data_IF_848421652530
#
_entry.id   IF_848421652530
#
_cell.length_a   1.000
_cell.length_b   1.000
_cell.length_c   1.000
_cell.angle_alpha   90.00
_cell.angle_beta   90.00
_cell.angle_gamma   90.00
#
_symmetry.space_group_name_H-M   'P 1'
#
loop_
_entity.id
_entity.type
_entity.pdbx_description
1 polymer ?
#
# COMPACT_ATOMS: atom_id res chain seq x y z
N UNK A 1 -11.26 20.15 6.94
CA UNK A 1 -12.41 19.13 6.05
C UNK A 1 -11.34 19.00 4.85
N UNK A 2 -10.24 19.82 3.94
CA UNK A 2 -9.64 19.30 3.11
C UNK A 2 -9.05 18.24 3.44
N UNK A 3 -8.44 18.05 4.19
CA UNK A 3 -7.39 17.20 4.59
C UNK A 3 -8.04 15.63 4.96
N UNK A 4 -9.12 15.69 5.66
CA UNK A 4 -10.50 14.49 5.39
C UNK A 4 -10.63 13.98 4.11
N UNK A 5 -11.25 14.87 3.23
CA UNK A 5 -11.43 14.75 2.10
C UNK A 5 -10.55 13.93 1.02
N UNK A 6 -9.45 14.58 0.97
CA UNK A 6 -8.17 14.60 0.13
C UNK A 6 -7.53 12.95 0.51
N UNK A 7 -7.71 12.74 2.02
CA UNK A 7 -7.52 11.24 2.81
C UNK A 7 -8.35 10.32 1.86
N UNK A 8 -9.77 10.65 1.94
CA UNK A 8 -10.48 9.63 1.36
C UNK A 8 -10.34 9.55 -0.07
N UNK A 9 -10.28 10.57 -0.68
CA UNK A 9 -10.22 10.26 -1.63
C UNK A 9 -8.76 9.80 -2.60
N UNK A 10 -7.15 9.68 -1.91
CA UNK A 10 -6.32 9.33 -2.36
C UNK A 10 -7.03 7.72 -1.53
N UNK A 11 -7.28 7.34 -0.71
CA UNK A 11 -7.15 6.43 0.11
C UNK A 11 -8.38 5.12 -0.96
N UNK A 12 -9.19 6.04 -1.12
CA UNK A 12 -10.39 5.19 -2.45
C UNK A 12 -10.01 5.22 -3.76
N UNK A 13 -9.15 6.31 -4.36
CA UNK A 13 -8.74 6.20 -5.49
C UNK A 13 -7.31 4.87 -5.69
N UNK A 14 -6.96 5.29 -4.49
CA UNK A 14 -5.35 3.88 -4.35
C UNK A 14 -5.95 2.34 -4.69
N UNK A 15 -7.21 2.29 -3.19
CA UNK A 15 -8.14 0.78 -3.50
C UNK A 15 -8.88 0.61 -5.00
N UNK A 16 -9.43 1.79 -5.86
CA UNK A 16 -9.76 1.63 -6.90
C UNK A 16 -9.01 1.05 -7.82
N UNK A 17 -7.99 1.81 -8.05
CA UNK A 17 -6.99 1.26 -9.38
C UNK A 17 -6.15 0.08 -8.68
N UNK A 18 -6.08 -0.29 -7.53
CA UNK A 18 -5.34 -1.76 -7.01
C UNK A 18 -6.84 -2.96 -7.80
N UNK A 19 -7.56 -2.40 -7.28
CA UNK A 19 -9.09 -3.15 -7.93
C UNK A 19 -9.06 -3.56 -9.57
N UNK A 20 -9.06 -2.15 -10.06
CA UNK A 20 -9.27 -2.44 -11.85
C UNK A 20 -7.86 -3.23 -11.97
N UNK A 21 -6.87 -2.54 -11.86
CA UNK A 21 -5.46 -3.03 -12.20
C UNK A 21 -5.62 -4.57 -11.85
N UNK A 22 -5.62 -5.18 -10.68
CA UNK A 22 -5.61 -6.44 -10.37
C UNK A 22 -6.36 -7.58 -11.19
N UNK A 23 -8.00 -6.82 -11.40
CA UNK A 23 -9.43 -7.78 -12.24
C UNK A 23 -8.64 -7.72 -13.96
N UNK A 24 -7.92 -6.58 -14.31
CA UNK A 24 -7.33 -6.88 -15.58
C UNK A 24 -5.77 -8.11 -15.84
N UNK A 25 -5.22 -7.93 -14.70
CA UNK A 25 -3.85 -8.64 -14.65
C UNK A 25 -4.77 -10.50 -14.76
N UNK A 26 -5.56 -10.61 -13.95
CA UNK A 26 -6.38 -12.04 -13.97
C UNK A 26 -7.13 -11.71 -14.81
N UNK A 27 -8.03 -11.32 -15.37
CA UNK A 27 -8.75 -11.90 -16.56
C UNK A 27 -7.80 -11.54 -18.04
N UNK A 28 -6.18 -10.92 -17.52
CA UNK A 28 -5.47 -11.33 -19.01
C UNK A 28 -4.04 -13.04 -18.52
N UNK A 29 -4.77 -13.68 -17.69
CA UNK A 29 -4.58 -15.16 -16.87
C UNK A 29 -2.78 -14.55 -16.50
N UNK A 30 -3.24 -13.97 -15.86
CA UNK A 30 -1.87 -13.60 -15.01
C UNK A 30 -1.77 -14.12 -13.02
N UNK A 31 -1.33 -15.12 -12.62
CA UNK A 31 -0.91 -15.95 -11.66
C UNK A 31 -1.47 -15.08 -10.48
N UNK A 32 -2.74 -15.24 -9.43
CA UNK A 32 -2.59 -14.38 -8.62
C UNK A 32 -1.55 -14.19 -7.60
N UNK A 33 -0.89 -14.75 -7.24
CA UNK A 33 0.59 -14.63 -6.61
C UNK A 33 1.36 -13.21 -7.31
N UNK A 34 1.55 -13.27 -8.91
CA UNK A 34 2.08 -11.99 -9.68
C UNK A 34 1.30 -10.62 -9.07
N UNK A 35 -0.05 -11.02 -9.22
CA UNK A 35 -0.63 -10.06 -8.97
C UNK A 35 -0.47 -9.59 -8.04
N UNK A 36 -0.93 -10.23 -6.92
CA UNK A 36 -0.11 -10.06 -5.09
C UNK A 36 0.76 -9.43 -4.90
N UNK A 37 2.10 -9.55 -5.46
CA UNK A 37 3.08 -9.44 -5.78
C UNK A 37 3.78 -8.04 -6.14
N UNK A 38 3.16 -7.66 -6.83
CA UNK A 38 3.14 -7.19 -8.34
C UNK A 38 2.01 -5.90 -8.03
N UNK A 39 0.93 -5.92 -8.24
CA UNK A 39 0.17 -5.02 -8.60
C UNK A 39 -0.53 -4.33 -7.24
N UNK A 40 -0.95 -5.57 -6.23
CA UNK A 40 -1.49 -5.02 -5.13
C UNK A 40 -0.06 -4.40 -4.02
N UNK A 41 0.76 -4.92 -4.02
CA UNK A 41 1.83 -4.53 -3.28
C UNK A 41 2.46 -2.73 -3.60
N UNK A 42 2.23 -2.77 -5.30
CA UNK A 42 2.49 -1.26 -5.68
C UNK A 42 1.50 -0.37 -5.30
N UNK A 43 -0.04 -0.88 -5.58
CA UNK A 43 -1.02 0.28 -5.62
C UNK A 43 -1.24 0.37 -3.99
N UNK A 44 -1.24 -0.40 -3.35
CA UNK A 44 -1.18 -0.50 -1.40
C UNK A 44 -0.72 0.84 -1.37
N UNK A 45 0.74 0.76 -2.00
CA UNK A 45 1.87 1.71 -1.28
C UNK A 45 1.90 3.04 -2.18
N UNK A 46 0.93 3.14 -3.44
CA UNK A 46 0.79 4.13 -3.79
C UNK A 46 0.54 5.36 -3.22
N UNK A 47 -0.40 6.00 -2.26
CA UNK A 47 -1.29 6.54 -1.68
C UNK A 47 0.27 7.33 -0.89
N UNK A 48 1.06 6.23 0.01
CA UNK A 48 2.14 6.69 0.55
C UNK A 48 3.17 7.65 -0.28
N UNK A 49 3.53 6.79 -1.71
CA UNK A 49 4.55 7.23 -2.61
C UNK A 49 4.05 8.51 -3.02
N UNK A 50 2.89 9.04 -3.19
CA UNK A 50 2.45 10.46 -3.42
C UNK A 50 2.19 11.29 -2.31
N UNK A 51 2.46 11.17 -0.88
CA UNK A 51 2.49 11.87 0.48
C UNK A 51 4.05 12.13 0.37
N UNK A 52 5.04 11.09 0.62
CA UNK A 52 6.20 11.06 -0.04
C UNK A 52 6.78 11.85 -0.67
N UNK A 53 6.76 12.25 -2.02
CA UNK A 53 7.45 12.62 -3.27
C UNK A 53 6.51 14.48 -3.09
N UNK A 54 5.10 14.55 -2.56
CA UNK A 54 5.05 15.94 -2.09
C UNK A 54 5.60 16.37 -1.27
N UNK A 55 5.74 15.57 -0.23
CA UNK A 55 6.18 16.20 1.40
C UNK A 55 7.61 16.56 0.87
N UNK A 56 8.52 15.40 0.06
CA UNK A 56 10.01 16.13 -0.32
C UNK A 56 10.01 17.13 -1.35
N UNK A 57 8.96 17.33 -2.21
CA UNK A 57 9.30 18.45 -2.68
C UNK A 57 8.87 19.82 -2.04
N UNK A 58 7.63 19.64 -0.65
CA UNK A 58 7.42 21.23 -0.62
C UNK A 58 8.49 21.62 1.33
N UNK A 59 9.43 20.40 0.69
CA UNK A 59 10.70 20.52 2.03
C UNK A 59 10.00 20.06 3.18
N UNK A 60 8.96 19.02 3.68
CA UNK A 60 8.75 18.63 4.42
C UNK A 60 9.35 17.32 4.65
N UNK A 61 10.56 17.32 4.84
CA UNK A 61 11.21 15.79 4.57
C UNK A 61 10.91 14.81 5.95
N UNK A 62 10.90 15.70 7.00
CA UNK A 62 10.60 15.18 8.47
C UNK A 62 9.38 14.40 8.32
N UNK A 63 8.28 14.92 7.83
CA UNK A 63 6.82 13.68 7.21
C UNK A 63 7.01 12.95 6.28
N UNK A 64 7.95 13.18 4.97
CA UNK A 64 7.91 12.16 4.23
C UNK A 64 9.11 11.21 4.99
N UNK A 65 9.66 11.27 5.76
CA UNK A 65 10.60 10.01 6.66
C UNK A 65 9.11 9.47 7.68
N UNK A 66 8.74 10.48 8.49
CA UNK A 66 7.81 9.84 9.34
C UNK A 66 6.48 8.34 8.53
N UNK A 67 6.03 9.19 7.65
CA UNK A 67 5.39 8.53 6.47
C UNK A 67 6.31 7.32 6.16
N UNK A 68 7.57 7.33 5.83
CA UNK A 68 7.79 5.77 5.24
C UNK A 68 8.28 5.42 6.49
N UNK A 69 8.90 5.09 7.42
CA UNK A 69 9.37 4.61 8.42
C UNK A 69 7.51 3.84 9.03
N UNK A 70 7.00 5.46 9.39
CA UNK A 70 5.66 4.75 9.89
C UNK A 70 4.90 3.78 9.60
N UNK A 71 4.55 3.72 7.75
CA UNK A 71 3.95 2.65 7.38
C UNK A 71 4.64 1.64 7.27
N UNK A 72 6.12 1.23 7.35
CA UNK A 72 6.50 -0.13 7.31
C UNK A 72 7.04 -0.22 8.63
N UNK A 73 6.64 0.20 9.81
CA UNK A 73 6.35 -0.25 10.50
C UNK A 73 5.01 -1.16 11.03
N UNK A 74 4.06 -0.38 10.74
CA UNK A 74 2.72 -0.72 10.76
C UNK A 74 2.55 -1.98 9.33
N UNK A 75 2.77 -1.90 8.37
CA UNK A 75 2.78 -3.19 7.28
C UNK A 75 3.33 -4.69 8.29
N UNK A 76 4.80 -4.50 8.99
CA UNK A 76 5.18 -5.37 9.49
C UNK A 76 4.72 -5.86 11.03
N UNK A 77 3.94 -4.82 11.72
CA UNK A 77 3.89 -5.24 13.24
C UNK A 77 2.40 -5.35 13.17
N UNK A 78 1.63 -4.55 12.29
CA UNK A 78 0.16 -4.60 12.71
C UNK A 78 -0.85 -6.18 11.57
N UNK A 79 -0.15 -5.15 9.92
CA UNK A 79 -0.77 -6.25 9.38
C UNK A 79 -0.14 -7.39 8.90
N UNK A 80 1.28 -7.85 9.02
CA UNK A 80 2.15 -8.95 9.18
C UNK A 80 1.83 -9.93 10.15
N UNK A 81 2.02 -9.05 10.92
CA UNK A 81 2.11 -9.45 12.63
C UNK A 81 0.23 -9.90 13.20
N UNK A 82 -0.04 -9.48 12.47
CA UNK A 82 -2.21 -9.72 12.52
C UNK A 82 -2.72 -11.16 11.57
N UNK A 83 -1.82 -10.75 10.15
CA UNK A 83 -2.13 -11.83 9.75
C UNK A 83 -1.51 -13.16 9.62
N UNK A 84 0.00 -13.39 10.64
CA UNK A 84 0.24 -14.64 11.41
C UNK A 84 -0.08 -14.61 12.18
N UNK A 85 -1.04 -13.95 12.97
CA UNK A 85 -1.48 -14.47 14.11
C UNK A 85 -2.89 -15.57 13.75
N UNK A 86 -3.35 -14.76 12.67
CA UNK A 86 -4.90 -15.85 11.91
C UNK A 86 -4.32 -16.47 11.37
N UNK A 87 -3.52 -16.63 10.28
CA UNK A 87 -3.06 -17.63 9.48
C UNK A 87 -1.53 -18.06 9.81
N UNK A 88 -1.00 -19.00 10.83
CA UNK A 88 0.44 -19.21 10.86
C UNK A 88 1.22 -19.77 9.10
N UNK A 89 2.09 -18.46 8.85
CA UNK A 89 2.44 -18.22 7.58
C UNK A 89 3.53 -19.45 8.16
N UNK A 90 3.75 -20.97 7.57
CA UNK A 90 4.85 -21.88 8.08
C UNK A 90 5.74 -21.45 6.60
N UNK A 91 6.79 -20.92 6.90
CA UNK A 91 7.96 -20.73 6.09
C UNK A 91 8.57 -22.05 6.17
N UNK A 92 8.34 -22.88 4.86
CA UNK A 92 9.04 -24.30 4.07
C UNK A 92 10.32 -23.06 3.50
N UNK A 93 11.62 -23.51 4.64
CA UNK A 93 13.05 -23.30 3.96
C UNK A 93 12.94 -24.42 2.82
#
# INVERSE_FOLDING_TARGET
MLLLLGLLLLLGGGAAMVRGASGIAEASGVPPLVVGLTVVAFGTSAPELVVNVLGALEGQTELAFGNITGSNLANLGLVLGSAAIITPMTLKG
#
